data_IF_337968813934
#
_entry.id   IF_337968813934
#
_cell.length_a   1.000
_cell.length_b   1.000
_cell.length_c   1.000
_cell.angle_alpha   90.00
_cell.angle_beta   90.00
_cell.angle_gamma   90.00
#
_symmetry.space_group_name_H-M   'P 1'
#
loop_
_entity.id
_entity.type
_entity.pdbx_description
1 polymer ?
#
# COMPACT_ATOMS: atom_id res chain seq x y z
N UNK A 1 -39.21 2.42 46.10
CA UNK A 1 -39.07 2.81 44.29
C UNK A 1 -37.59 3.84 44.11
N UNK A 2 -36.45 3.66 44.85
CA UNK A 2 -35.51 4.39 44.88
C UNK A 2 -34.13 3.45 44.94
N UNK A 3 -34.32 1.46 44.84
CA UNK A 3 -33.59 0.74 44.80
C UNK A 3 -33.68 0.37 43.09
N UNK A 4 -34.65 1.04 42.42
CA UNK A 4 -34.50 0.54 41.01
C UNK A 4 -33.65 1.31 40.10
N UNK A 5 -33.32 2.37 40.53
CA UNK A 5 -32.02 3.28 39.80
C UNK A 5 -30.92 2.90 40.12
N UNK A 6 -30.39 2.43 41.33
CA UNK A 6 -29.14 1.92 41.20
C UNK A 6 -28.80 0.55 40.57
N UNK A 7 -29.89 -0.10 40.07
CA UNK A 7 -29.14 -1.35 39.55
C UNK A 7 -29.40 -0.90 37.76
N UNK A 8 -29.97 -0.03 37.68
CA UNK A 8 -30.31 0.99 36.09
C UNK A 8 -28.70 1.33 35.73
N UNK A 9 -28.34 2.00 36.96
CA UNK A 9 -26.85 2.62 36.59
C UNK A 9 -25.89 1.79 36.14
N UNK A 10 -25.84 0.33 36.78
CA UNK A 10 -24.95 -0.24 36.85
C UNK A 10 -24.56 -1.34 36.09
N UNK A 11 -25.89 -1.42 34.60
CA UNK A 11 -25.86 -2.23 33.64
C UNK A 11 -25.28 -0.91 32.41
N UNK A 12 -25.02 0.41 32.70
CA UNK A 12 -24.52 0.94 31.76
C UNK A 12 -22.99 1.25 31.80
N UNK A 13 -22.78 1.02 33.04
CA UNK A 13 -21.37 1.22 33.54
C UNK A 13 -20.71 -0.29 32.71
N UNK A 14 -20.87 -1.12 32.67
CA UNK A 14 -20.74 -2.91 31.77
C UNK A 14 -20.63 -2.42 30.62
N UNK A 15 -21.32 -1.51 30.11
CA UNK A 15 -21.68 -1.64 28.20
C UNK A 15 -20.74 -0.37 27.76
N UNK A 16 -20.04 0.66 28.83
CA UNK A 16 -19.15 1.13 28.63
C UNK A 16 -17.65 0.62 28.37
N UNK A 17 -16.90 -0.57 28.98
CA UNK A 17 -15.66 -0.72 29.69
C UNK A 17 -15.51 -1.55 28.08
N UNK A 18 -16.20 -2.09 27.67
CA UNK A 18 -16.40 -3.01 26.64
C UNK A 18 -15.81 -2.40 25.64
N UNK A 19 -16.64 -1.94 24.81
CA UNK A 19 -16.37 -0.88 23.87
C UNK A 19 -14.81 -0.28 23.18
N UNK A 20 -14.26 0.32 24.80
CA UNK A 20 -12.87 0.74 25.01
C UNK A 20 -11.90 -0.08 24.95
N UNK A 21 -12.37 -1.80 25.16
CA UNK A 21 -11.40 -2.92 24.79
C UNK A 21 -11.23 -3.24 22.67
N UNK A 22 -12.68 -3.17 22.97
CA UNK A 22 -12.70 -3.60 21.20
C UNK A 22 -12.36 -2.31 20.50
N UNK A 23 -12.11 -0.98 20.94
CA UNK A 23 -11.03 -0.19 19.85
C UNK A 23 -9.69 0.30 19.88
N UNK A 24 -9.38 -0.55 21.15
CA UNK A 24 -8.03 -0.67 21.43
C UNK A 24 -7.15 -1.84 20.30
N UNK A 25 -7.67 -2.76 20.60
CA UNK A 25 -7.69 -4.07 19.65
C UNK A 25 -7.36 -3.96 17.89
N UNK A 26 -8.67 -3.41 17.39
CA UNK A 26 -8.78 -2.36 16.12
C UNK A 26 -7.19 -1.47 15.83
N UNK A 27 -7.15 -0.76 16.49
CA UNK A 27 -6.27 0.30 16.18
C UNK A 27 -4.61 -0.61 16.42
N UNK A 28 -4.91 -1.49 17.31
CA UNK A 28 -2.95 -2.44 17.42
C UNK A 28 -3.08 -3.29 16.20
N UNK A 29 -3.95 -3.48 15.37
CA UNK A 29 -4.14 -4.26 14.45
C UNK A 29 -3.98 -3.23 13.45
N UNK A 30 -4.10 -2.35 13.13
CA UNK A 30 -4.17 -1.50 11.73
C UNK A 30 -2.75 -1.04 11.96
N UNK A 31 -1.88 -0.32 12.97
CA UNK A 31 -0.77 -0.06 13.43
C UNK A 31 0.50 -1.49 13.20
N UNK A 32 -0.10 -2.57 13.51
CA UNK A 32 0.64 -4.16 12.98
C UNK A 32 0.69 -3.99 11.40
N UNK A 33 -0.12 -3.80 10.87
CA UNK A 33 -0.20 -4.13 9.08
C UNK A 33 0.05 -2.63 8.47
N UNK A 34 0.27 -1.45 9.07
CA UNK A 34 1.19 -0.73 8.89
C UNK A 34 2.88 -0.82 8.73
N UNK A 35 3.16 -1.60 10.02
CA UNK A 35 4.41 -1.64 10.16
C UNK A 35 4.78 -3.56 9.41
N UNK A 36 3.98 -3.79 8.67
CA UNK A 36 4.32 -5.39 8.25
C UNK A 36 4.65 -4.50 6.82
N UNK A 37 3.36 -3.73 6.31
CA UNK A 37 3.53 -2.96 4.94
C UNK A 37 4.84 -2.27 4.44
N UNK A 38 5.54 -1.88 5.37
CA UNK A 38 6.75 -0.91 5.66
C UNK A 38 7.86 -2.01 5.20
N UNK A 39 7.75 -2.83 6.16
CA UNK A 39 8.53 -3.99 6.04
C UNK A 39 8.82 -4.71 4.86
N UNK A 40 7.57 -4.98 4.00
CA UNK A 40 7.44 -6.16 2.98
C UNK A 40 7.53 -4.00 1.08
N UNK A 41 7.95 -3.49 1.80
CA UNK A 41 8.31 -2.13 0.74
C UNK A 41 9.59 -2.39 0.07
N UNK A 42 9.37 -2.76 -1.07
CA UNK A 42 10.49 -2.70 -2.20
C UNK A 42 10.75 -1.88 -2.77
N UNK A 43 12.64 -1.46 -2.90
CA UNK A 43 12.94 -0.61 -3.67
C UNK A 43 13.20 0.99 -2.92
N UNK A 44 12.81 0.90 -1.42
CA UNK A 44 12.54 2.24 -0.61
C UNK A 44 14.09 1.60 0.06
N UNK A 45 14.51 2.98 0.58
CA UNK A 45 15.66 3.31 1.84
C UNK A 45 15.15 4.51 2.75
N UNK A 46 15.24 3.79 3.81
CA UNK A 46 14.38 4.65 4.91
C UNK A 46 15.94 5.61 5.37
N UNK A 47 15.76 6.84 5.71
CA UNK A 47 17.26 7.33 6.06
C UNK A 47 16.64 8.06 7.22
N UNK A 48 17.39 8.03 8.10
CA UNK A 48 17.09 8.32 9.44
C UNK A 48 18.95 8.99 10.31
N UNK A 49 18.62 10.20 10.48
CA UNK A 49 19.61 10.96 10.47
C UNK A 49 20.98 11.06 9.91
N UNK A 50 20.32 11.03 8.63
CA UNK A 50 21.56 10.64 7.59
C UNK A 50 21.89 9.10 7.43
N UNK A 51 21.97 8.38 7.94
CA UNK A 51 21.95 6.69 7.68
C UNK A 51 20.95 6.31 7.10
N UNK A 52 21.53 5.50 5.73
CA UNK A 52 20.53 4.62 4.76
C UNK A 52 20.36 3.36 5.78
N UNK A 53 18.99 2.84 5.69
CA UNK A 53 18.48 1.67 6.17
C UNK A 53 17.14 0.88 5.19
N UNK A 54 17.37 -0.17 5.33
CA UNK A 54 16.46 -1.32 4.25
C UNK A 54 15.01 -0.99 4.87
N UNK A 55 13.72 -1.45 4.49
CA UNK A 55 12.46 -1.09 4.66
C UNK A 55 12.37 -2.33 5.72
N UNK A 56 12.84 -2.96 5.93
CA UNK A 56 13.14 -4.58 6.96
C UNK A 56 13.53 -3.73 8.41
N UNK A 57 14.69 -3.05 8.23
CA UNK A 57 15.27 -2.32 9.29
C UNK A 57 14.20 -1.22 10.30
N UNK A 58 13.76 -0.39 8.73
CA UNK A 58 12.78 0.58 9.12
C UNK A 58 11.76 0.01 9.78
N UNK A 59 11.46 -1.46 9.68
CA UNK A 59 9.86 -1.81 10.25
C UNK A 59 10.34 -2.24 11.65
N UNK A 60 11.10 -2.95 11.51
CA UNK A 60 11.78 -3.14 13.03
C UNK A 60 12.73 -2.32 13.87
N UNK A 61 12.73 -1.26 13.28
CA UNK A 61 12.97 0.13 14.28
C UNK A 61 11.36 0.62 14.60
N UNK A 62 10.65 0.66 13.73
CA UNK A 62 9.14 1.38 14.37
C UNK A 62 8.85 0.05 15.60
N UNK A 63 8.50 -0.90 14.93
CA UNK A 63 7.73 -1.85 16.48
C UNK A 63 8.78 -1.47 17.32
N UNK A 64 10.48 -1.59 17.49
CA UNK A 64 11.21 -1.39 18.60
C UNK A 64 10.61 0.00 19.31
N UNK A 65 10.22 1.23 18.71
CA UNK A 65 9.99 2.45 19.26
C UNK A 65 8.56 2.70 19.47
N UNK A 66 7.53 1.46 19.01
CA UNK A 66 6.04 1.34 19.18
C UNK A 66 6.53 0.94 20.88
N UNK A 67 7.03 -0.24 21.19
CA UNK A 67 7.18 -0.81 22.43
C UNK A 67 7.84 -0.23 23.45
N UNK A 68 8.96 1.03 22.84
CA UNK A 68 9.08 1.73 23.99
C UNK A 68 8.43 2.67 24.22
N UNK A 69 7.39 3.20 23.44
CA UNK A 69 6.12 4.30 23.24
C UNK A 69 5.14 3.45 24.57
N UNK A 70 5.39 2.22 25.11
CA UNK A 70 4.12 1.64 25.97
C UNK A 70 2.87 1.32 24.78
N UNK A 71 2.83 1.08 23.80
CA UNK A 71 1.91 0.43 23.37
C UNK A 71 0.54 0.93 22.75
N UNK A 72 0.14 1.96 23.48
CA UNK A 72 -1.03 2.59 23.50
C UNK A 72 -1.30 3.58 22.82
N UNK A 73 -2.04 3.97 21.42
CA UNK A 73 -1.85 4.74 20.77
C UNK A 73 -3.96 4.65 20.51
N UNK A 74 -4.01 5.87 20.53
CA UNK A 74 -5.84 6.20 20.13
C UNK A 74 -6.01 5.71 18.67
N UNK A 75 -4.85 5.97 18.13
CA UNK A 75 -5.21 6.00 16.65
C UNK A 75 -4.43 5.83 16.07
N UNK A 76 -4.05 4.92 14.81
CA UNK A 76 -2.70 4.72 13.35
C UNK A 76 -1.84 6.01 13.31
N UNK A 77 -2.97 7.07 13.41
CA UNK A 77 -2.14 8.44 12.63
C UNK A 77 -1.22 8.86 13.82
N UNK A 78 -1.82 8.88 15.23
CA UNK A 78 -1.21 9.00 16.43
C UNK A 78 0.40 8.31 16.61
N UNK A 79 0.23 7.35 16.01
CA UNK A 79 1.09 6.47 16.25
C UNK A 79 2.12 6.94 14.81
N UNK A 80 1.86 7.04 13.72
CA UNK A 80 2.87 7.88 12.88
C UNK A 80 3.55 9.34 13.49
N UNK A 81 2.73 10.03 13.99
CA UNK A 81 3.39 11.57 14.55
C UNK A 81 4.15 10.99 15.44
N UNK A 82 3.77 10.16 16.81
CA UNK A 82 4.51 10.42 18.07
C UNK A 82 5.64 9.03 17.65
N UNK A 83 5.65 7.95 16.79
CA UNK A 83 6.96 6.79 16.36
C UNK A 83 7.28 7.55 14.94
N UNK A 84 6.76 7.52 13.70
CA UNK A 84 6.87 7.39 12.97
C UNK A 84 7.64 8.54 12.15
N UNK A 85 7.68 9.89 12.28
CA UNK A 85 7.90 11.01 11.90
C UNK A 85 9.43 12.14 12.09
N UNK A 86 9.85 11.04 13.43
CA UNK A 86 11.43 12.33 13.66
C UNK A 86 11.96 11.19 14.87
N UNK A 87 13.14 11.65 15.25
CA UNK A 87 13.91 10.87 15.43
C UNK A 87 13.27 11.89 17.36
N UNK A 88 13.29 10.87 18.60
CA UNK A 88 13.27 11.18 19.48
C UNK A 88 14.22 11.78 20.46
N UNK A 89 15.60 11.08 19.89
CA UNK A 89 16.93 11.70 20.02
C UNK A 89 17.37 13.03 19.55
N UNK A 90 17.26 13.27 18.55
CA UNK A 90 18.13 14.54 17.78
C UNK A 90 16.89 15.46 17.13
N UNK A 91 15.14 15.19 17.19
CA UNK A 91 14.06 15.96 16.44
C UNK A 91 14.30 15.76 14.92
N UNK A 92 15.19 15.52 14.48
CA UNK A 92 15.18 15.35 12.59
C UNK A 92 13.85 14.37 12.12
N UNK A 93 13.54 14.70 10.95
CA UNK A 93 12.20 14.23 10.68
C UNK A 93 13.20 13.32 9.54
N UNK A 94 12.55 12.18 9.36
CA UNK A 94 13.00 10.93 8.70
C UNK A 94 12.63 11.41 7.06
N UNK A 95 13.50 10.67 6.05
CA UNK A 95 13.31 10.78 5.11
C UNK A 95 12.63 9.26 4.14
N UNK A 96 12.24 8.86 3.33
CA UNK A 96 12.32 7.95 2.41
C UNK A 96 12.98 7.85 1.13
N UNK A 97 13.36 7.39 0.55
CA UNK A 97 14.42 7.84 -0.88
C UNK A 97 13.35 6.34 -1.83
N UNK A 98 12.74 6.39 -2.60
CA UNK A 98 12.53 5.64 -3.94
C UNK A 98 13.46 5.63 -4.43
N UNK A 99 12.74 4.25 -5.48
CA UNK A 99 13.81 4.02 -6.42
C UNK A 99 14.32 4.77 -7.40
N UNK A 100 13.08 6.06 -7.90
CA UNK A 100 13.64 7.07 -8.84
C UNK A 100 14.49 7.82 -8.17
N UNK A 101 15.30 7.90 -6.99
CA UNK A 101 15.95 8.69 -6.21
C UNK A 101 15.09 9.90 -5.16
N UNK A 102 14.28 10.24 -5.59
CA UNK A 102 12.76 10.94 -5.07
C UNK A 102 12.89 11.12 -3.26
N UNK A 103 13.39 11.55 -2.62
CA UNK A 103 13.09 12.21 -1.21
C UNK A 103 12.10 11.90 -0.72
N UNK A 104 10.82 11.73 -0.12
CA UNK A 104 10.25 12.06 0.84
C UNK A 104 10.51 11.39 2.54
N UNK A 105 9.02 12.75 2.66
CA UNK A 105 9.09 12.62 4.41
C UNK A 105 8.75 11.55 4.82
N UNK A 106 9.11 10.73 5.84
CA UNK A 106 8.47 10.20 6.35
C UNK A 106 7.36 9.37 6.88
N UNK A 107 6.75 10.99 6.95
CA UNK A 107 5.10 11.18 7.93
C UNK A 107 4.01 10.96 6.44
N UNK A 108 4.60 11.64 5.29
CA UNK A 108 3.78 11.73 4.58
C UNK A 108 3.50 10.25 3.88
N UNK A 109 4.53 9.53 3.60
CA UNK A 109 4.77 8.12 3.47
C UNK A 109 3.77 7.25 3.75
N UNK A 110 4.30 7.14 5.56
CA UNK A 110 3.15 6.41 6.49
C UNK A 110 1.79 6.71 5.89
N UNK A 111 1.61 7.61 6.00
CA UNK A 111 -0.06 8.23 5.59
C UNK A 111 -0.19 7.43 4.62
N UNK A 112 0.36 7.46 3.61
CA UNK A 112 -0.01 7.02 2.00
C UNK A 112 -0.11 5.50 2.09
N UNK A 113 0.86 4.44 3.13
CA UNK A 113 0.83 3.24 3.40
C UNK A 113 -0.61 3.00 4.11
N UNK A 114 -0.47 3.67 5.03
CA UNK A 114 -1.81 3.30 5.88
C UNK A 114 -3.29 3.64 5.35
N UNK A 115 -3.51 4.50 4.27
CA UNK A 115 -4.44 4.64 3.60
C UNK A 115 -4.25 3.01 2.62
N UNK A 116 -2.97 2.87 2.18
CA UNK A 116 -3.34 1.79 1.38
C UNK A 116 -3.52 0.20 2.47
N UNK A 117 -3.48 0.04 3.38
CA UNK A 117 -3.31 -0.78 4.53
C UNK A 117 -5.32 -0.77 4.83
N UNK A 118 -5.82 0.55 4.80
CA UNK A 118 -7.21 0.87 4.72
C UNK A 118 -8.10 0.29 4.05
N UNK A 119 -7.51 0.43 2.24
CA UNK A 119 -8.23 0.50 1.25
C UNK A 119 -8.19 -1.47 1.04
N UNK A 120 -7.16 -2.11 1.38
CA UNK A 120 -7.17 -3.64 1.27
C UNK A 120 -8.25 -4.11 2.30
N UNK A 121 -8.42 -3.38 3.84
CA UNK A 121 -9.22 -4.23 4.31
C UNK A 121 -10.66 -4.17 3.88
N UNK A 122 -11.22 -2.84 3.63
CA UNK A 122 -12.57 -2.52 3.34
C UNK A 122 -13.10 -2.95 1.51
N UNK A 123 -11.55 -3.62 0.99
CA UNK A 123 -11.96 -3.88 -0.69
C UNK A 123 -12.56 -2.96 -1.24
N UNK A 124 -12.05 -1.83 -1.19
CA UNK A 124 -12.21 -0.21 -1.74
C UNK A 124 -10.31 -0.21 -2.29
N UNK A 125 -10.60 -0.26 -3.49
CA UNK A 125 -9.27 0.24 -4.21
C UNK A 125 -9.04 1.38 -3.35
N UNK A 126 -7.34 1.27 -3.44
CA UNK A 126 -7.15 2.79 -2.81
C UNK A 126 -7.29 3.59 -4.20
N UNK A 127 -7.70 5.26 -3.63
CA UNK A 127 -7.47 6.12 -5.36
C UNK A 127 -6.09 5.57 -5.39
N UNK A 128 -6.06 5.71 -6.92
CA UNK A 128 -4.40 5.26 -7.58
C UNK A 128 -3.91 6.76 -7.35
N UNK A 129 -2.40 6.71 -7.74
CA UNK A 129 -2.52 8.12 -7.95
C UNK A 129 -2.66 8.52 -9.37
N UNK A 130 -3.22 9.45 -9.62
CA UNK A 130 -3.84 9.52 -11.19
C UNK A 130 -3.32 9.49 -12.05
N UNK A 131 -3.34 7.99 -12.71
CA UNK A 131 -2.97 7.27 -13.68
C UNK A 131 -3.84 7.70 -14.69
N UNK A 132 -3.80 9.11 -15.35
CA UNK A 132 -4.35 9.32 -16.77
C UNK A 132 -4.34 8.15 -17.55
N UNK A 133 -6.03 7.36 -17.42
CA UNK A 133 -6.30 6.28 -18.19
C UNK A 133 -6.76 7.37 -19.14
N UNK A 134 -5.72 6.97 -20.58
CA UNK A 134 -5.91 7.41 -21.70
C UNK A 134 -6.99 6.64 -22.55
N UNK A 135 -7.89 7.53 -23.10
CA UNK A 135 -8.96 7.12 -23.95
C UNK A 135 -8.77 5.64 -24.24
N UNK A 136 -7.60 5.57 -25.30
CA UNK A 136 -7.17 4.63 -26.30
C UNK A 136 -7.68 3.24 -25.26
N UNK A 137 -7.36 3.05 -24.58
CA UNK A 137 -7.22 1.45 -23.93
C UNK A 137 -8.42 1.31 -23.72
N UNK A 138 -9.89 2.08 -23.63
CA UNK A 138 -11.36 1.97 -23.63
C UNK A 138 -11.64 1.37 -25.01
N UNK A 139 -10.88 1.92 -25.84
CA UNK A 139 -11.56 1.64 -27.42
C UNK A 139 -11.29 0.64 -28.11
N UNK A 140 -9.70 0.03 -26.96
CA UNK A 140 -9.54 -1.57 -27.88
C UNK A 140 -10.47 -2.54 -27.15
N UNK A 141 -11.51 -2.66 -25.84
CA UNK A 141 -12.05 -3.38 -25.68
C UNK A 141 -13.69 -3.35 -26.62
N UNK A 142 -13.80 -2.28 -27.12
CA UNK A 142 -14.93 -2.11 -27.86
C UNK A 142 -14.54 -2.66 -29.46
N UNK A 143 -13.66 -2.81 -30.23
CA UNK A 143 -13.30 -3.07 -31.39
C UNK A 143 -13.41 -4.54 -31.39
N UNK A 144 -12.83 -5.35 -30.27
CA UNK A 144 -13.24 -6.96 -30.05
C UNK A 144 -14.52 -7.82 -30.69
N UNK A 145 -15.50 -6.82 -30.28
CA UNK A 145 -17.23 -7.21 -30.18
C UNK A 145 -17.92 -6.90 -31.50
N UNK A 146 -17.21 -6.78 -32.55
CA UNK A 146 -17.33 -6.24 -33.52
C UNK A 146 -17.16 -7.41 -34.74
N UNK A 147 -16.27 -7.87 -34.29
CA UNK A 147 -15.69 -8.98 -35.01
C UNK A 147 -16.33 -10.51 -34.83
N UNK A 148 -17.45 -10.71 -34.17
CA UNK A 148 -17.69 -12.20 -33.61
C UNK A 148 -19.14 -12.44 -34.19
N UNK A 149 -19.44 -11.57 -35.11
CA UNK A 149 -21.00 -11.77 -35.93
C UNK A 149 -21.30 -11.85 -37.34
N UNK A 150 -20.12 -12.37 -38.03
CA UNK A 150 -20.12 -12.37 -39.40
C UNK A 150 -19.21 -13.40 -39.57
N UNK A 151 -19.85 -14.78 -39.21
CA UNK A 151 -19.51 -16.32 -39.87
C UNK A 151 -20.79 -16.88 -40.06
N UNK A 152 -21.29 -16.40 -40.96
CA UNK A 152 -22.08 -16.78 -41.83
C UNK A 152 -22.85 -16.19 -43.01
N UNK A 153 -22.98 -17.18 -44.15
CA UNK A 153 -22.94 -17.31 -45.42
C UNK A 153 -21.73 -16.57 -46.72
N UNK A 154 -21.01 -17.56 -47.60
CA UNK A 154 -21.28 -17.61 -48.55
C UNK A 154 -19.93 -17.01 -49.25
N UNK A 155 -18.76 -17.56 -49.83
CA UNK A 155 -18.03 -16.78 -50.75
C UNK A 155 -16.82 -17.39 -51.26
N UNK A 156 -16.85 -18.15 -52.31
CA UNK A 156 -14.76 -18.71 -52.76
C UNK A 156 -14.17 -17.76 -53.20
N UNK A 157 -13.28 -16.80 -52.69
CA UNK A 157 -12.07 -16.73 -53.88
C UNK A 157 -10.85 -16.94 -53.07
N UNK A 158 -10.15 -18.00 -54.06
CA UNK A 158 -8.50 -18.63 -53.90
C UNK A 158 -7.65 -17.37 -53.90
N UNK A 159 -6.99 -16.91 -53.15
CA UNK A 159 -5.43 -16.24 -53.56
C UNK A 159 -4.21 -17.16 -52.49
N UNK A 160 -3.92 -17.60 -53.34
CA UNK A 160 -2.25 -18.83 -52.73
C UNK A 160 -1.26 -17.12 -52.60
N UNK A 161 -1.03 -16.56 -51.64
CA UNK A 161 0.82 -17.11 -52.16
C UNK A 161 1.63 -17.09 -50.63
N UNK A 162 2.59 -18.17 -50.77
CA UNK A 162 3.86 -18.49 -50.31
C UNK A 162 4.34 -17.55 -49.73
N UNK A 163 4.75 -17.57 -48.48
CA UNK A 163 6.45 -17.47 -48.13
C UNK A 163 7.24 -17.89 -47.17
N UNK A 164 8.16 -18.16 -46.79
CA UNK A 164 8.91 -18.85 -45.56
C UNK A 164 9.91 -18.50 -44.75
N UNK A 165 9.72 -19.17 -43.61
CA UNK A 165 11.51 -18.92 -42.80
C UNK A 165 12.10 -17.63 -42.95
N UNK A 166 12.20 -17.24 -41.43
CA UNK A 166 13.70 -17.05 -40.41
C UNK A 166 13.88 -16.52 -39.45
N UNK A 167 14.53 -17.85 -38.24
CA UNK A 167 14.87 -17.18 -37.28
C UNK A 167 15.82 -16.35 -37.39
N UNK A 168 16.64 -15.13 -36.66
CA UNK A 168 17.71 -14.87 -36.50
C UNK A 168 17.95 -14.69 -35.41
N UNK A 169 18.75 -15.25 -34.58
CA UNK A 169 19.97 -14.68 -33.09
C UNK A 169 20.98 -13.58 -33.30
N UNK A 170 21.13 -12.92 -32.94
CA UNK A 170 22.40 -12.14 -33.14
C UNK A 170 22.87 -11.67 -31.78
N UNK A 171 24.01 -12.83 -31.37
CA UNK A 171 25.20 -12.52 -30.40
C UNK A 171 26.04 -11.97 -30.57
N UNK A 172 26.60 -10.84 -29.64
CA UNK A 172 27.77 -10.36 -29.51
C UNK A 172 29.11 -11.01 -30.39
N UNK A 173 29.48 -9.63 -31.06
CA UNK A 173 31.37 -9.59 -31.54
C UNK A 173 32.15 -8.66 -30.31
N UNK A 174 33.23 -8.47 -29.83
CA UNK A 174 34.34 -7.86 -29.40
C UNK A 174 35.09 -7.18 -30.03
N UNK A 175 36.27 -6.07 -29.81
CA UNK A 175 37.33 -5.65 -29.85
C UNK A 175 37.05 -4.51 -31.19
N UNK A 176 38.25 -3.12 -30.82
CA UNK A 176 39.13 -3.02 -30.24
C UNK A 176 39.36 -1.83 -29.97
N UNK A 177 40.50 -1.24 -28.75
CA UNK A 177 41.74 -0.50 -28.78
C UNK A 177 42.79 -0.43 -28.33
#
# INVERSE_FOLDING_TARGET
>A
MRHLFLRSWLLLACLGAFAAFAGSTAVDGEIDALIARVGQAQGVVFIRNGSAHSATEAAAHLQRKRVAAGGRFASAEQFIDVVGTRSSVTGRPYRVRANDGTEIDSAVWLRRLLREVRAARSGTPPPGPAHRTTIASRLSRIRDSRTRMNDGRAGRVAVVFQWPFRANAYQRQPIRR
#
